data_IF_993227421791
#
_entry.id   IF_993227421791
#
_cell.length_a   1.000
_cell.length_b   1.000
_cell.length_c   1.000
_cell.angle_alpha   90.00
_cell.angle_beta   90.00
_cell.angle_gamma   90.00
#
_symmetry.space_group_name_H-M   'P 1'
#
loop_
_entity.id
_entity.type
_entity.pdbx_description
1 polymer ?
#
# COMPACT_ATOMS: atom_id res chain seq x y z
N UNK A 1 12.35 -7.29 16.59
CA UNK A 1 11.60 -8.30 15.70
C UNK A 1 10.02 -8.30 16.13
N UNK A 2 9.41 -8.69 15.34
CA UNK A 2 7.69 -8.92 15.42
C UNK A 2 7.24 -9.94 15.67
N UNK A 3 8.30 -11.05 15.86
CA UNK A 3 7.31 -12.08 16.04
C UNK A 3 7.18 -13.09 14.36
N UNK A 4 6.15 -13.94 14.31
CA UNK A 4 5.74 -14.76 13.33
C UNK A 4 4.14 -14.12 13.26
N UNK A 5 4.10 -12.92 12.07
CA UNK A 5 2.61 -13.36 12.29
C UNK A 5 2.70 -12.78 10.70
N UNK A 6 1.22 -12.81 10.67
CA UNK A 6 0.17 -12.96 9.42
C UNK A 6 -0.67 -12.32 9.22
N UNK A 7 -1.29 -11.69 8.67
CA UNK A 7 -2.68 -11.13 8.06
C UNK A 7 -3.76 -11.30 7.39
N UNK A 8 -4.98 -11.48 7.16
CA UNK A 8 -5.68 -11.95 5.96
C UNK A 8 -6.60 -10.56 5.86
N UNK A 9 -7.26 -10.74 4.56
CA UNK A 9 -8.42 -9.93 4.18
C UNK A 9 -9.25 -10.42 3.63
N UNK A 10 -10.65 -10.12 3.79
CA UNK A 10 -11.81 -10.78 3.33
C UNK A 10 -12.63 -10.03 2.27
N UNK A 11 -13.34 -10.51 1.26
CA UNK A 11 -14.63 -9.94 0.65
C UNK A 11 -15.53 -9.39 1.33
N UNK A 12 -16.24 -9.76 2.58
CA UNK A 12 -16.75 -9.09 3.45
C UNK A 12 -16.13 -8.06 4.22
N UNK A 13 -14.63 -7.20 4.27
CA UNK A 13 -14.46 -5.98 4.27
C UNK A 13 -13.75 -6.28 5.82
N UNK A 14 -13.64 -7.60 6.67
CA UNK A 14 -12.86 -7.79 7.88
C UNK A 14 -11.43 -8.58 7.34
N UNK A 15 -10.80 -8.02 8.68
CA UNK A 15 -8.96 -7.94 8.13
C UNK A 15 -9.06 -8.84 9.63
N UNK A 16 -8.22 -10.06 9.33
CA UNK A 16 -7.44 -10.76 10.62
C UNK A 16 -6.28 -10.72 10.91
N UNK A 17 -5.77 -11.02 12.14
CA UNK A 17 -4.41 -10.61 12.29
C UNK A 17 -3.75 -12.09 13.24
N UNK A 18 -3.30 -12.89 13.04
CA UNK A 18 -2.29 -14.04 13.04
C UNK A 18 -1.09 -13.95 13.89
N UNK A 19 -0.93 -14.58 14.99
CA UNK A 19 0.17 -15.03 15.56
C UNK A 19 0.81 -16.42 15.45
N UNK A 20 1.75 -16.86 15.60
CA UNK A 20 2.07 -18.56 15.85
C UNK A 20 2.71 -18.16 17.37
N UNK A 21 1.84 -18.91 18.29
CA UNK A 21 1.88 -19.37 19.58
C UNK A 21 3.08 -20.34 19.72
N UNK A 22 3.05 -21.45 18.72
CA UNK A 22 3.82 -22.26 18.93
C UNK A 22 4.20 -22.83 17.10
N UNK A 23 5.24 -23.37 16.62
CA UNK A 23 5.46 -24.14 15.37
C UNK A 23 4.27 -24.72 14.55
N UNK A 24 3.80 -24.24 13.79
CA UNK A 24 2.33 -24.06 13.01
C UNK A 24 1.28 -24.13 13.68
N UNK A 25 1.21 -23.57 15.33
CA UNK A 25 -0.15 -23.17 15.82
C UNK A 25 -0.20 -21.82 15.76
N UNK A 26 -1.63 -21.39 15.02
CA UNK A 26 -1.82 -19.79 14.73
C UNK A 26 -3.14 -19.36 15.64
N UNK A 27 -2.94 -18.79 16.30
CA UNK A 27 -3.97 -17.80 17.02
C UNK A 27 -4.25 -16.59 16.42
N UNK A 28 -6.18 -16.60 16.82
CA UNK A 28 -6.47 -15.29 16.36
C UNK A 28 -6.05 -13.61 17.30
N UNK A 29 -5.29 -13.31 16.74
CA UNK A 29 -5.00 -11.81 17.92
C UNK A 29 -6.13 -10.59 17.53
N UNK A 30 -6.34 -10.41 16.48
CA UNK A 30 -7.51 -9.49 16.05
C UNK A 30 -8.13 -9.49 15.19
N UNK A 31 -9.35 -9.29 14.77
CA UNK A 31 -10.34 -9.07 13.77
C UNK A 31 -11.11 -7.62 13.99
N UNK A 32 -10.63 -7.09 12.60
CA UNK A 32 -11.49 -5.52 12.73
C UNK A 32 -12.04 -5.21 11.43
N UNK A 33 -13.22 -4.28 11.49
CA UNK A 33 -13.73 -4.27 10.28
C UNK A 33 -13.02 -2.85 9.85
N UNK A 34 -12.19 -3.26 8.16
CA UNK A 34 -11.64 -2.06 7.62
C UNK A 34 -12.26 -1.52 6.78
N UNK A 35 -13.98 -2.00 5.93
CA UNK A 35 -14.66 -1.22 4.80
C UNK A 35 -16.07 -2.17 5.37
N UNK A 36 -16.88 -1.47 4.27
CA UNK A 36 -18.34 -2.13 3.80
C UNK A 36 -18.18 -2.69 2.62
N UNK A 37 -16.66 -2.18 2.16
CA UNK A 37 -16.83 -3.13 0.78
C UNK A 37 -15.71 -4.02 0.54
N UNK A 38 -15.77 -5.14 -0.22
CA UNK A 38 -14.93 -5.98 0.02
C UNK A 38 -13.09 -5.36 0.04
N UNK A 39 -12.29 -5.76 0.53
CA UNK A 39 -10.62 -5.78 1.20
C UNK A 39 -10.29 -6.42 0.06
N UNK A 40 -9.06 -5.77 -0.93
CA UNK A 40 -8.22 -6.16 -2.55
C UNK A 40 -7.13 -6.47 -2.47
N UNK A 41 -6.56 -5.88 -1.17
CA UNK A 41 -5.15 -6.36 -0.88
C UNK A 41 -4.76 -5.66 0.48
N UNK A 42 -3.64 -6.53 0.86
CA UNK A 42 -3.03 -6.30 1.53
C UNK A 42 -1.75 -6.60 1.97
N UNK A 43 -1.01 -5.49 2.56
CA UNK A 43 0.74 -5.83 2.81
C UNK A 43 1.09 -5.58 3.81
N UNK A 44 1.67 -5.75 4.75
CA UNK A 44 2.81 -5.13 5.51
C UNK A 44 3.56 -4.16 5.01
N UNK A 45 3.75 -2.98 6.16
CA UNK A 45 4.70 -2.18 5.65
C UNK A 45 6.21 -2.71 6.16
N UNK A 46 8.04 -1.79 5.54
CA UNK A 46 8.75 -2.40 5.75
C UNK A 46 9.11 -2.27 7.08
N UNK A 47 9.65 -3.04 7.96
CA UNK A 47 9.52 -3.20 9.42
C UNK A 47 9.94 -2.49 10.20
N UNK A 48 11.22 -1.38 9.73
CA UNK A 48 11.59 0.20 10.18
C UNK A 48 10.78 1.04 10.06
N UNK A 49 9.61 1.36 9.59
CA UNK A 49 8.48 1.81 9.88
C UNK A 49 7.77 1.59 11.14
N UNK A 50 7.86 0.08 11.63
CA UNK A 50 6.85 -0.26 12.53
C UNK A 50 5.79 -1.18 11.82
N UNK A 51 5.22 -1.92 13.01
CA UNK A 51 4.34 -2.83 12.83
C UNK A 51 2.92 -2.34 11.94
N UNK A 52 2.99 -2.07 10.67
CA UNK A 52 2.04 -1.44 10.09
C UNK A 52 1.21 -2.39 8.95
N UNK A 53 -0.08 -2.05 8.70
CA UNK A 53 -0.63 -3.38 8.03
C UNK A 53 -1.26 -1.73 6.60
N UNK A 54 -1.44 -2.10 5.56
CA UNK A 54 -1.81 -1.47 4.49
C UNK A 54 -3.11 -2.23 4.09
N UNK A 55 -4.09 -1.72 3.92
CA UNK A 55 -5.18 -2.55 3.39
C UNK A 55 -6.00 -1.73 2.29
N UNK A 56 -5.89 -2.42 0.69
CA UNK A 56 -6.98 -1.48 -0.06
C UNK A 56 -8.13 -2.01 0.09
N UNK A 57 -9.15 -1.41 -0.36
CA UNK A 57 -10.93 -1.77 -0.62
C UNK A 57 -11.64 -1.39 -2.00
N UNK A 58 -12.75 -2.05 -2.45
CA UNK A 58 -13.36 -1.77 -3.49
C UNK A 58 -14.08 -0.53 -3.84
N UNK A 59 -13.97 0.09 -2.06
CA UNK A 59 -14.51 2.10 -2.21
C UNK A 59 -13.41 2.66 -2.78
N UNK A 60 -12.06 2.21 -2.84
CA UNK A 60 -10.88 2.97 -3.55
C UNK A 60 -10.34 3.54 -2.64
N UNK A 61 -10.20 3.68 -1.45
CA UNK A 61 -9.64 3.83 -0.44
C UNK A 61 -7.97 2.74 -0.08
N UNK A 62 -6.83 3.25 0.72
CA UNK A 62 -6.23 2.35 1.21
C UNK A 62 -5.75 2.89 2.77
N UNK A 63 -6.28 1.73 3.49
CA UNK A 63 -6.42 2.57 5.04
C UNK A 63 -5.07 1.62 5.43
N UNK A 64 -3.96 2.47 6.66
CA UNK A 64 -3.20 2.65 6.88
C UNK A 64 -3.37 2.11 8.77
N UNK A 65 -3.29 1.14 9.20
CA UNK A 65 -3.30 0.45 10.43
C UNK A 65 -2.20 0.17 10.77
N UNK A 66 -2.04 0.60 12.58
CA UNK A 66 -0.25 0.75 13.03
C UNK A 66 -0.80 -0.42 14.74
N UNK A 67 0.12 -0.80 14.86
CA UNK A 67 0.40 -1.50 15.83
C UNK A 67 0.72 -1.12 16.98
N UNK A 68 0.79 -0.43 18.33
CA UNK A 68 1.59 0.66 18.55
C UNK A 68 2.15 -0.56 19.95
N UNK A 69 2.11 -1.58 20.26
CA UNK A 69 2.68 -2.47 21.37
C UNK A 69 2.54 -3.93 20.66
N UNK A 70 4.33 -3.71 19.96
CA UNK A 70 4.73 -4.99 19.38
C UNK A 70 4.67 -6.49 20.42
N UNK A 71 4.26 -6.42 21.60
CA UNK A 71 3.55 -7.92 22.13
C UNK A 71 2.37 -7.68 22.52
N UNK A 72 1.73 -7.26 22.28
CA UNK A 72 0.22 -7.61 22.19
C UNK A 72 -0.63 -6.86 20.54
N UNK A 73 -0.77 -7.82 19.87
CA UNK A 73 -1.75 -7.76 18.54
C UNK A 73 -3.03 -7.49 18.58
N UNK A 74 -3.45 -7.35 19.78
CA UNK A 74 -4.57 -6.83 19.58
C UNK A 74 -5.12 -5.81 19.41
N UNK A 75 -4.41 -5.05 19.29
CA UNK A 75 -4.49 -3.54 18.91
C UNK A 75 -4.57 -2.92 17.76
N UNK A 76 -4.70 -2.52 16.73
CA UNK A 76 -4.64 -2.17 15.62
C UNK A 76 -5.85 -0.75 15.45
N UNK A 77 -5.19 0.46 15.46
CA UNK A 77 -5.32 1.92 14.97
C UNK A 77 -4.92 2.44 13.76
N UNK A 78 -6.12 2.21 13.51
CA UNK A 78 -6.34 3.61 12.25
C UNK A 78 -5.65 4.94 11.96
N UNK A 79 -4.10 4.82 11.23
CA UNK A 79 -4.30 6.26 11.26
C UNK A 79 -3.94 6.58 10.22
N UNK A 80 -4.37 5.91 9.13
CA UNK A 80 -4.12 7.07 7.59
C UNK A 80 -5.42 6.45 6.74
N UNK A 81 -5.99 6.79 6.21
CA UNK A 81 -7.04 6.53 5.12
C UNK A 81 -6.99 7.41 4.12
N UNK A 82 -6.67 6.70 2.97
CA UNK A 82 -6.00 7.08 1.47
C UNK A 82 -6.99 7.15 0.86
N UNK A 83 -8.15 7.92 0.10
CA UNK A 83 -9.14 8.34 -1.37
C UNK A 83 -8.05 8.04 -2.61
N UNK A 84 -7.27 7.34 -2.77
CA UNK A 84 -6.30 6.62 -4.04
C UNK A 84 -7.45 6.85 -5.09
N UNK A 85 -8.25 6.22 -5.86
CA UNK A 85 -8.99 6.17 -6.63
C UNK A 85 -10.82 6.66 -6.73
N UNK A 86 -10.74 7.29 -7.84
CA UNK A 86 -12.44 7.75 -8.08
C UNK A 86 -12.49 9.31 -7.69
N UNK A 87 -13.94 9.98 -7.79
CA UNK A 87 -14.31 10.51 -6.97
C UNK A 87 -14.77 10.34 -6.03
N UNK A 88 -15.16 11.25 -5.12
CA UNK A 88 -15.91 10.47 -3.91
C UNK A 88 -17.49 10.46 -4.12
N UNK A 89 -18.03 10.90 -4.82
CA UNK A 89 -19.44 10.78 -5.39
C UNK A 89 -19.46 9.71 -6.31
N UNK A 90 -18.21 8.54 -6.74
CA UNK A 90 -18.32 7.79 -7.71
C UNK A 90 -17.18 6.95 -7.17
N UNK A 91 -16.98 5.91 -6.41
CA UNK A 91 -15.30 5.15 -5.56
C UNK A 91 -15.44 4.20 -6.84
N UNK A 92 -13.78 3.70 -7.23
CA UNK A 92 -13.23 3.08 -7.85
C UNK A 92 -12.49 1.95 -7.08
N UNK A 93 -12.32 1.02 -7.64
CA UNK A 93 -11.92 0.04 -6.85
C UNK A 93 -9.82 0.23 -6.71
N UNK A 94 -9.48 0.11 -6.11
CA UNK A 94 -7.98 0.14 -5.85
C UNK A 94 -7.44 -1.21 -5.89
N UNK A 95 -7.06 -2.43 -6.92
CA UNK A 95 -6.79 -3.47 -6.68
C UNK A 95 -5.86 -4.37 -6.30
N UNK A 96 -4.76 -3.09 -6.30
CA UNK A 96 -3.43 -3.70 -5.99
C UNK A 96 -2.33 -2.05 -5.42
N UNK A 97 -1.77 -2.44 -4.32
CA UNK A 97 -0.60 -1.58 -4.31
C UNK A 97 1.03 -2.02 -3.54
N UNK A 98 1.64 -1.72 -3.30
CA UNK A 98 3.04 -2.22 -3.00
C UNK A 98 3.62 -1.18 -2.29
N UNK A 99 4.64 -1.45 -1.32
CA UNK A 99 5.09 -0.22 -0.18
C UNK A 99 6.42 -0.45 -1.06
N UNK A 100 7.42 0.68 -1.34
CA UNK A 100 8.60 1.34 -1.46
C UNK A 100 9.78 0.38 -0.59
N UNK A 101 10.65 -0.83 -0.93
CA UNK A 101 11.47 -1.27 -0.02
C UNK A 101 11.71 0.00 0.97
N UNK A 102 12.91 -0.39 2.15
CA UNK A 102 13.29 0.72 3.03
C UNK A 102 14.29 1.21 2.56
N UNK A 103 14.61 2.48 2.75
CA UNK A 103 16.24 2.86 2.40
C UNK A 103 16.34 4.02 3.29
N UNK A 104 17.45 4.37 4.38
CA UNK A 104 17.63 4.95 4.92
C UNK A 104 17.85 6.57 3.68
N UNK A 105 17.20 7.57 4.99
CA UNK A 105 16.92 8.82 4.53
C UNK A 105 16.12 9.16 3.04
N UNK A 106 14.96 8.05 2.68
CA UNK A 106 14.45 7.89 1.69
C UNK A 106 12.76 7.98 2.37
N UNK A 107 11.71 8.72 2.19
CA UNK A 107 10.04 8.73 3.16
C UNK A 107 9.38 7.56 2.73
N UNK A 108 8.48 7.06 3.35
CA UNK A 108 7.74 6.08 3.22
C UNK A 108 6.92 7.00 1.88
N UNK A 109 6.89 5.40 1.07
CA UNK A 109 6.28 5.68 -0.52
C UNK A 109 5.58 4.17 -0.77
N UNK A 110 4.27 4.37 -1.30
CA UNK A 110 3.19 3.60 -2.00
C UNK A 110 3.81 3.80 -3.65
N UNK A 111 3.51 2.46 -4.14
CA UNK A 111 2.90 2.58 -5.39
C UNK A 111 1.19 1.75 -5.68
N UNK A 112 0.35 2.28 -6.10
CA UNK A 112 -0.93 2.35 -5.67
C UNK A 112 -1.78 1.79 -7.68
N UNK A 113 -1.94 0.98 -7.83
CA UNK A 113 -2.81 0.82 -9.22
C UNK A 113 -4.36 0.52 -8.55
N UNK A 114 -5.08 0.95 -9.79
CA UNK A 114 -6.75 1.62 -9.79
C UNK A 114 -7.00 1.41 -10.95
N UNK A 115 -7.96 1.25 -10.99
CA UNK A 115 -8.99 0.79 -12.33
C UNK A 115 -8.34 1.56 -13.66
N UNK A 116 -7.95 2.57 -13.09
CA UNK A 116 -7.83 3.45 -14.43
C UNK A 116 -6.64 4.66 -14.65
N UNK A 117 -6.10 4.04 -13.48
CA UNK A 117 -4.49 4.94 -12.87
C UNK A 117 -3.10 4.53 -12.10
N UNK A 118 -2.79 4.48 -12.36
CA UNK A 118 -1.20 4.02 -11.50
C UNK A 118 -0.73 5.34 -11.13
N UNK A 119 -0.41 5.38 -9.41
CA UNK A 119 0.02 6.13 -8.62
C UNK A 119 1.06 5.94 -7.64
N UNK A 120 2.08 6.99 -7.35
CA UNK A 120 3.15 6.79 -6.50
C UNK A 120 2.81 7.73 -4.98
N UNK A 121 2.66 7.48 -4.17
CA UNK A 121 2.59 8.37 -3.08
C UNK A 121 3.46 8.56 -1.83
N UNK A 122 3.89 9.36 -1.13
CA UNK A 122 5.07 10.21 -0.24
C UNK A 122 4.53 10.23 1.05
N UNK A 123 4.89 9.69 1.94
CA UNK A 123 4.67 10.57 3.05
C UNK A 123 5.13 11.51 4.00
N UNK A 124 4.46 12.48 4.24
CA UNK A 124 5.23 13.96 4.55
C UNK A 124 5.64 13.82 6.20
N UNK A 125 6.26 13.26 6.65
CA UNK A 125 6.64 13.38 8.11
C UNK A 125 6.70 14.54 8.65
N UNK A 126 6.97 15.50 8.15
CA UNK A 126 6.56 17.10 9.17
C UNK A 126 5.15 17.05 9.14
N UNK A 127 4.10 17.00 7.95
CA UNK A 127 2.81 16.83 7.84
C UNK A 127 2.12 15.72 8.83
N UNK A 128 2.35 14.54 8.91
CA UNK A 128 1.95 13.49 9.34
C UNK A 128 0.67 13.23 8.27
N UNK A 129 1.19 13.29 7.08
CA UNK A 129 0.36 12.70 5.84
C UNK A 129 1.06 12.34 4.82
N UNK A 130 -0.03 11.11 3.76
CA UNK A 130 0.35 11.02 2.81
C UNK A 130 -0.03 12.06 1.20
N UNK A 131 0.97 12.15 0.48
CA UNK A 131 0.47 13.17 -0.60
C UNK A 131 1.01 12.28 -1.93
N UNK A 132 0.29 12.40 -2.98
CA UNK A 132 0.17 11.94 -4.16
C UNK A 132 1.31 12.53 -4.76
N UNK A 133 2.38 12.26 -5.40
CA UNK A 133 3.98 12.87 -6.01
C UNK A 133 3.85 12.48 -7.15
N UNK A 134 3.15 11.46 -8.19
CA UNK A 134 3.66 10.96 -9.65
C UNK A 134 2.17 10.71 -9.70
N UNK A 135 1.64 10.72 -11.09
CA UNK A 135 0.58 9.69 -11.86
C UNK A 135 1.54 8.97 -13.00
N UNK A 136 1.32 8.11 -12.92
CA UNK A 136 2.49 7.02 -13.83
C UNK A 136 1.47 6.14 -14.89
N UNK A 137 0.11 6.80 -14.47
CA UNK A 137 -1.08 6.40 -15.75
C UNK A 137 -2.09 6.94 -15.75
N UNK A 138 -2.90 7.85 -16.34
CA UNK A 138 -4.14 8.95 -16.42
C UNK A 138 -4.96 9.16 -17.43
N UNK A 139 -5.99 8.24 -17.42
CA UNK A 139 -6.80 8.30 -18.51
C UNK A 139 -6.66 7.66 -19.76
N UNK A 140 -7.24 6.77 -20.64
CA UNK A 140 -8.52 7.21 -21.24
C UNK A 140 -9.27 5.62 -21.10
N UNK A 141 -10.29 5.08 -20.78
CA UNK A 141 -10.78 3.91 -21.21
C UNK A 141 -10.05 2.51 -20.94
N UNK A 142 -9.12 2.88 -20.40
CA UNK A 142 -8.18 1.54 -20.03
C UNK A 142 -8.49 0.55 -19.15
N UNK A 143 -7.18 -0.72 -19.36
CA UNK A 143 -7.48 -1.86 -18.52
C UNK A 143 -7.30 -1.78 -16.88
N UNK A 144 -7.92 -1.93 -16.30
CA UNK A 144 -7.49 -2.33 -14.73
C UNK A 144 -6.32 -2.08 -14.51
N UNK A 145 -5.56 -1.79 -13.54
CA UNK A 145 -4.03 -2.10 -13.09
C UNK A 145 -4.50 -3.51 -11.78
N UNK A 146 -3.67 -4.48 -12.67
CA UNK A 146 -4.50 -6.04 -12.16
C UNK A 146 -2.86 -5.69 -10.68
N UNK A 147 -1.86 -5.70 -11.21
CA UNK A 147 -0.46 -5.66 -10.35
C UNK A 147 -0.02 -4.93 -10.08
N UNK A 148 1.38 -4.74 -8.99
CA UNK A 148 2.18 -3.11 -9.46
C UNK A 148 3.55 -3.76 -7.89
N UNK A 149 4.71 -3.22 -8.31
CA UNK A 149 6.03 -3.75 -7.75
C UNK A 149 6.55 -2.82 -7.66
N UNK A 150 7.88 -2.71 -6.84
CA UNK A 150 8.45 -1.66 -6.07
C UNK A 150 9.54 -2.41 -6.43
N UNK A 151 10.39 -1.78 -7.14
CA UNK A 151 12.28 -2.47 -7.47
C UNK A 151 12.81 -2.55 -6.27
N UNK A 152 13.59 -3.49 -5.53
CA UNK A 152 14.36 -3.24 -4.06
C UNK A 152 15.73 -2.05 -5.05
N UNK A 153 15.87 -1.27 -3.94
CA UNK A 153 17.16 -0.09 -4.26
C UNK A 153 19.06 -0.58 -4.59
N UNK A 154 18.98 -1.89 -3.71
CA UNK A 154 20.03 -2.77 -4.09
C UNK A 154 21.48 -2.60 -5.16
N UNK A 155 21.77 -1.19 -5.54
CA UNK A 155 22.64 -1.58 -6.94
C UNK A 155 22.08 -0.11 -7.66
N UNK A 156 21.40 0.24 -7.69
CA UNK A 156 20.42 1.07 -8.69
C UNK A 156 20.91 2.51 -8.39
N UNK A 157 21.33 3.24 -9.37
CA UNK A 157 21.06 4.83 -9.99
C UNK A 157 20.03 5.45 -9.67
N UNK A 158 18.59 4.75 -9.86
CA UNK A 158 17.07 5.13 -10.08
C UNK A 158 16.30 4.52 -9.09
N UNK A 159 15.36 5.13 -8.97
CA UNK A 159 13.76 4.23 -8.72
C UNK A 159 13.18 3.70 -9.99
N UNK A 160 12.21 2.31 -9.88
CA UNK A 160 12.13 1.42 -10.79
C UNK A 160 10.80 1.35 -10.22
N UNK A 161 9.80 1.38 -10.97
CA UNK A 161 8.50 0.35 -10.54
C UNK A 161 7.49 -0.32 -11.90
N UNK A 162 6.79 -1.12 -11.78
CA UNK A 162 6.62 -1.73 -12.78
C UNK A 162 4.56 -2.22 -12.14
N UNK A 163 4.32 -2.13 -13.22
CA UNK A 163 2.81 -2.26 -13.13
C UNK A 163 2.48 -3.33 -14.39
N UNK A 164 0.94 -4.02 -14.10
CA UNK A 164 0.56 -5.20 -15.43
C UNK A 164 -1.02 -4.17 -14.90
N UNK A 165 -1.34 -4.02 -17.24
CA UNK A 165 -2.70 -3.82 -17.13
C UNK A 165 -2.76 -4.14 -18.58
N UNK A 166 -3.92 -5.09 -18.22
CA UNK A 166 -4.78 -5.68 -19.98
C UNK A 166 -3.50 -6.88 -20.14
N UNK A 167 -2.68 -7.21 -21.55
CA UNK A 167 -2.07 -7.94 -21.89
C UNK A 167 -0.57 -7.48 -21.36
N UNK A 168 -0.20 -6.30 -20.60
CA UNK A 168 0.92 -5.52 -21.09
C UNK A 168 1.25 -5.64 -19.43
N UNK A 169 3.09 -5.67 -19.57
CA UNK A 169 3.86 -5.20 -18.21
C UNK A 169 4.50 -3.90 -18.41
N UNK A 170 4.32 -3.04 -17.59
CA UNK A 170 5.46 -1.81 -18.15
C UNK A 170 6.12 -1.36 -16.45
N UNK A 171 7.33 -0.66 -17.36
CA UNK A 171 8.70 -0.54 -16.41
C UNK A 171 8.70 0.61 -16.78
N UNK A 172 8.58 1.41 -15.18
CA UNK A 172 8.82 2.84 -15.26
C UNK A 172 9.90 3.26 -14.07
N UNK A 173 10.55 4.38 -15.07
CA UNK A 173 12.00 4.76 -14.17
C UNK A 173 11.41 6.60 -13.50
N UNK A 174 11.33 6.25 -12.12
CA UNK A 174 10.85 7.50 -11.51
C UNK A 174 12.29 8.54 -10.99
N UNK A 175 12.11 9.79 -11.55
CA UNK A 175 13.02 11.13 -11.90
C UNK A 175 12.68 11.54 -10.97
N UNK A 176 13.67 12.69 -9.70
CA UNK A 176 13.35 13.72 -9.31
C UNK A 176 13.22 14.74 -10.50
N UNK A 177 12.25 15.38 -10.76
CA UNK A 177 11.65 16.50 -11.23
C UNK A 177 12.00 17.99 -10.59
N UNK A 178 12.43 19.11 -11.28
CA UNK A 178 12.40 20.58 -10.44
C UNK A 178 11.64 20.15 -9.68
N UNK A 179 12.11 20.59 -8.21
CA UNK A 179 11.16 20.83 -6.90
C UNK A 179 10.82 19.69 -6.01
N UNK A 180 11.67 18.57 -6.12
CA UNK A 180 12.12 17.49 -5.50
C UNK A 180 10.61 16.62 -5.98
N UNK A 181 9.55 16.65 -7.24
CA UNK A 181 8.63 16.20 -7.49
C UNK A 181 8.92 14.56 -8.26
N UNK A 182 8.47 14.00 -8.20
CA UNK A 182 8.85 13.03 -9.23
C UNK A 182 8.34 12.84 -10.66
N UNK A 183 8.98 13.03 -11.41
CA UNK A 183 8.62 12.77 -13.19
C UNK A 183 8.56 11.49 -13.58
N UNK A 184 7.83 11.07 -14.07
CA UNK A 184 7.78 9.89 -15.70
C UNK A 184 8.77 10.13 -16.47
N UNK A 185 9.82 8.83 -16.96
CA UNK A 185 10.88 9.52 -17.81
C UNK A 185 10.46 8.31 -19.29
#
# INVERSE_FOLDING_TARGET
EFGQVFASASADGFVCVWFERSPGQWDLASSFKCSRTPCLCLKFSPHQYGLNLGVSSGDGHIRIYRSEDHTNLSDWQLTQDLHACGARSDPSPCPCFCWRPYSQDVPEMLLVGCRSSCSVWSFDGHLGRWTRVADLAEHDGGDVVEDVDWASPCGKTAELVAFARGAAAFVVQLREGPGGVLAVS
#
